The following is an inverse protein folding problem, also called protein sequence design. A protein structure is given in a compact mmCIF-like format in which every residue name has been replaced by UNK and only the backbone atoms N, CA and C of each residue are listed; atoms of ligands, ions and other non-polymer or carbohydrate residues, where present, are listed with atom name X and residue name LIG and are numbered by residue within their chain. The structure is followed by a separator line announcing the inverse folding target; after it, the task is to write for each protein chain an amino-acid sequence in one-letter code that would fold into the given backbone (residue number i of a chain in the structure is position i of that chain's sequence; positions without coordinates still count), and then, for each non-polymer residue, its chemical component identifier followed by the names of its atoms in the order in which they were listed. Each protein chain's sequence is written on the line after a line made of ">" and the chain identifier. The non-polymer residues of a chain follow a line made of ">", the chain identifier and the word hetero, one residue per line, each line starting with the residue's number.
data_IF_995529904069
#
_entry.id   IF_995529904069
#
_cell.length_a   1.000
_cell.length_b   1.000
_cell.length_c   1.000
_cell.angle_alpha   90.00
_cell.angle_beta   90.00
_cell.angle_gamma   90.00
#
_symmetry.space_group_name_H-M   'P 1'
#
loop_
_entity.id
_entity.type
_entity.pdbx_description
1 polymer ?
#
# COMPACT_ATOMS: atom_id res chain seq x y z
N UNK A 1 5.57 -16.23 16.19
CA UNK A 1 7.06 -15.40 16.65
C UNK A 1 7.55 -15.58 18.06
N UNK A 2 7.16 -14.40 18.63
CA UNK A 2 7.54 -14.18 19.90
C UNK A 2 6.61 -15.37 20.82
N UNK A 3 5.65 -15.96 21.24
CA UNK A 3 5.34 -17.31 21.47
C UNK A 3 6.07 -18.13 21.25
N UNK A 4 7.04 -18.58 20.84
CA UNK A 4 8.09 -19.76 20.20
C UNK A 4 9.13 -19.47 20.45
N UNK A 5 9.59 -18.38 20.68
CA UNK A 5 11.52 -18.02 20.77
C UNK A 5 12.47 -18.53 19.66
N UNK A 6 11.81 -17.82 18.64
CA UNK A 6 12.31 -18.40 17.11
C UNK A 6 13.52 -17.60 17.64
N UNK A 7 14.15 -16.79 17.90
CA UNK A 7 15.38 -16.48 18.13
C UNK A 7 16.06 -17.36 19.05
N UNK A 8 15.57 -17.88 19.74
CA UNK A 8 16.49 -19.00 21.29
C UNK A 8 16.89 -20.30 19.84
N UNK A 9 15.77 -20.65 19.11
CA UNK A 9 15.58 -21.89 17.87
C UNK A 9 16.34 -21.97 17.18
N UNK A 10 16.28 -20.58 16.45
CA UNK A 10 17.04 -20.44 15.58
C UNK A 10 17.56 -19.59 15.44
N UNK A 11 19.14 -19.35 15.79
CA UNK A 11 20.23 -18.27 15.99
C UNK A 11 20.66 -17.73 15.25
N UNK A 12 20.83 -18.64 14.15
CA UNK A 12 21.38 -18.29 12.80
C UNK A 12 20.59 -17.19 11.71
N UNK A 13 19.02 -17.36 11.98
CA UNK A 13 17.85 -16.81 11.07
C UNK A 13 18.11 -15.49 11.59
N UNK A 14 18.29 -14.40 11.47
CA UNK A 14 18.07 -13.24 11.24
C UNK A 14 16.16 -12.73 11.02
N UNK A 15 15.76 -12.97 11.91
CA UNK A 15 14.05 -12.42 11.51
C UNK A 15 13.90 -11.20 11.39
N UNK A 16 14.48 -10.06 11.16
CA UNK A 16 14.60 -8.71 10.95
C UNK A 16 14.68 -8.87 9.65
N UNK A 17 15.47 -9.04 8.66
CA UNK A 17 16.55 -9.46 7.69
C UNK A 17 15.59 -10.49 6.81
N UNK A 18 14.79 -11.37 7.55
CA UNK A 18 13.38 -12.14 6.79
C UNK A 18 12.37 -10.92 6.62
N UNK A 19 11.55 -10.78 7.72
CA UNK A 19 10.79 -9.52 7.40
C UNK A 19 11.02 -8.97 6.44
N UNK A 20 11.88 -7.85 6.39
CA UNK A 20 12.14 -7.08 5.33
C UNK A 20 12.51 -7.74 3.98
N UNK A 21 12.48 -9.00 3.65
CA UNK A 21 12.76 -9.69 2.30
C UNK A 21 11.19 -9.93 1.90
N UNK A 22 10.75 -10.59 3.23
CA UNK A 22 9.21 -10.84 2.70
C UNK A 22 8.35 -9.50 2.73
N UNK A 23 8.62 -8.86 3.36
CA UNK A 23 7.52 -7.32 3.62
C UNK A 23 8.19 -6.89 1.55
N UNK A 24 9.75 -6.57 1.35
CA UNK A 24 9.60 -6.13 -0.32
C UNK A 24 8.90 -7.43 -1.28
N UNK A 25 9.15 -8.50 -1.08
CA UNK A 25 8.43 -9.33 -1.79
C UNK A 25 7.22 -8.73 -2.25
N UNK A 26 6.31 -9.18 -0.92
CA UNK A 26 4.98 -8.92 -0.54
C UNK A 26 4.19 -7.36 -1.45
N UNK A 27 5.32 -6.38 -0.70
CA UNK A 27 5.20 -5.10 -0.80
C UNK A 27 5.40 -4.42 -2.17
N UNK A 28 6.36 -4.79 -3.10
CA UNK A 28 7.23 -4.35 -4.42
C UNK A 28 7.29 -5.59 -5.52
N UNK A 29 7.63 -6.59 -5.63
CA UNK A 29 8.49 -7.67 -6.37
C UNK A 29 6.85 -8.59 -7.06
N UNK A 30 5.81 -8.53 -5.79
CA UNK A 30 4.49 -9.27 -6.58
C UNK A 30 3.79 -8.60 -7.33
N UNK A 31 3.17 -6.53 -6.87
CA UNK A 31 2.88 -5.75 -7.57
C UNK A 31 3.80 -5.34 -8.81
N UNK A 32 4.65 -5.35 -8.59
CA UNK A 32 5.69 -5.31 -10.28
C UNK A 32 5.30 -6.78 -11.26
N UNK A 33 4.96 -7.44 -10.69
CA UNK A 33 4.70 -8.66 -11.85
C UNK A 33 3.58 -8.71 -12.29
N UNK A 34 2.40 -8.08 -11.48
CA UNK A 34 1.18 -7.76 -11.62
C UNK A 34 1.33 -6.67 -12.24
N UNK A 35 1.68 -5.32 -12.46
CA UNK A 35 1.83 -4.48 -13.45
C UNK A 35 2.31 -5.39 -15.21
N UNK A 36 3.41 -6.03 -14.88
CA UNK A 36 4.03 -6.69 -16.16
C UNK A 36 3.04 -7.54 -16.66
N UNK A 37 2.33 -8.41 -15.88
CA UNK A 37 2.03 -9.64 -16.61
C UNK A 37 0.48 -8.94 -17.22
N UNK A 38 0.00 -8.22 -16.31
CA UNK A 38 -1.68 -7.92 -16.66
C UNK A 38 -1.29 -6.41 -17.58
N UNK A 39 0.02 -5.71 -18.09
CA UNK A 39 -0.13 -5.01 -18.93
C UNK A 39 -0.70 -3.53 -18.50
N UNK A 40 -0.42 -3.43 -17.03
CA UNK A 40 -1.43 -2.32 -16.59
C UNK A 40 -1.01 -0.85 -16.68
N UNK A 41 0.51 -0.87 -17.78
CA UNK A 41 0.93 0.52 -17.99
C UNK A 41 1.16 0.18 -19.40
N UNK A 42 1.18 1.74 -20.13
CA UNK A 42 1.36 1.35 -21.76
C UNK A 42 2.67 0.61 -21.94
N UNK A 43 2.91 -0.47 -22.95
CA UNK A 43 3.68 -0.98 -23.07
C UNK A 43 5.28 -0.81 -23.25
N UNK A 44 5.48 0.33 -24.22
CA UNK A 44 6.64 1.10 -24.28
C UNK A 44 7.00 1.38 -22.68
N UNK A 45 6.24 1.57 -21.70
CA UNK A 45 7.08 1.92 -20.61
C UNK A 45 7.25 0.92 -19.33
N UNK A 46 6.68 -0.36 -19.72
CA UNK A 46 6.44 -1.31 -18.57
C UNK A 46 7.59 -1.41 -17.91
N UNK A 47 8.48 -2.04 -19.11
CA UNK A 47 10.11 -2.71 -18.18
C UNK A 47 10.41 -0.98 -17.34
N UNK A 48 10.77 0.51 -17.74
CA UNK A 48 11.02 1.31 -16.95
C UNK A 48 10.20 1.49 -15.75
N UNK A 49 8.94 1.25 -15.43
CA UNK A 49 7.92 1.52 -14.51
C UNK A 49 8.26 0.20 -13.97
N UNK A 50 8.65 -0.82 -14.06
CA UNK A 50 9.13 -1.65 -13.51
C UNK A 50 10.42 -2.10 -12.48
N UNK A 51 11.27 -1.21 -13.35
CA UNK A 51 12.52 -1.21 -12.74
C UNK A 51 12.58 0.46 -11.43
N UNK A 52 11.99 1.35 -12.12
CA UNK A 52 11.51 2.55 -10.54
C UNK A 52 11.02 2.26 -9.69
N UNK A 53 10.05 1.36 -9.45
CA UNK A 53 9.26 0.80 -8.49
C UNK A 53 10.17 0.28 -7.75
N UNK A 54 11.03 -0.93 -8.13
CA UNK A 54 12.03 -1.70 -7.79
C UNK A 54 13.25 -1.12 -7.11
N UNK A 55 13.94 0.39 -7.61
CA UNK A 55 14.95 0.62 -7.60
C UNK A 55 14.17 2.05 -6.37
N UNK A 56 13.07 2.61 -6.06
CA UNK A 56 12.19 3.03 -5.20
C UNK A 56 11.94 2.15 -3.95
N UNK A 57 11.67 1.08 -4.02
CA UNK A 57 11.56 0.07 -2.97
C UNK A 57 13.09 -0.46 -2.23
N UNK A 58 13.72 -0.50 -3.19
CA UNK A 58 15.35 -1.11 -2.64
C UNK A 58 15.73 0.42 -1.36
N UNK A 59 15.37 1.88 -2.19
CA UNK A 59 15.87 2.54 -1.64
C UNK A 59 14.50 3.13 0.14
N UNK A 60 13.73 2.02 -0.41
CA UNK A 60 12.56 2.37 0.91
C UNK A 60 12.85 1.39 2.14
N UNK A 61 13.20 0.17 1.67
CA UNK A 61 13.51 -0.61 2.86
C UNK A 61 14.61 -0.11 2.94
N UNK A 62 16.09 0.23 2.64
CA UNK A 62 17.42 0.32 3.46
C UNK A 62 17.37 1.87 4.18
N UNK A 63 16.47 2.56 4.40
CA UNK A 63 16.36 3.79 5.06
C UNK A 63 15.97 3.34 6.19
N UNK A 64 16.77 3.28 7.48
CA UNK A 64 16.38 3.44 8.61
C UNK A 64 15.22 4.26 9.74
N UNK A 65 15.09 5.56 8.72
CA UNK A 65 14.26 6.51 8.84
C UNK A 65 13.07 6.64 8.35
N UNK A 66 12.40 5.83 7.90
CA UNK A 66 11.12 5.57 7.00
C UNK A 66 10.16 5.19 8.49
N UNK A 67 10.23 4.67 9.61
CA UNK A 67 9.47 4.75 10.62
C UNK A 67 9.57 5.80 11.64
N UNK A 68 8.41 6.46 11.45
CA UNK A 68 8.57 7.95 12.45
C UNK A 68 8.31 7.22 14.44
N UNK A 69 9.32 8.43 14.75
CA UNK A 69 8.53 7.74 16.30
C UNK A 69 7.37 8.00 16.86
N UNK A 70 6.22 8.67 16.26
CA UNK A 70 4.93 8.27 16.12
C UNK A 70 4.47 7.67 15.24
N UNK A 71 5.27 6.14 15.33
CA UNK A 71 4.45 5.40 14.01
C UNK A 71 4.02 5.41 12.92
N UNK A 72 4.30 6.36 12.72
CA UNK A 72 4.15 6.52 10.89
C UNK A 72 4.94 6.59 10.02
N UNK A 73 4.73 6.22 8.79
CA UNK A 73 5.46 6.11 7.43
C UNK A 73 5.94 7.41 6.78
N UNK A 74 7.25 8.03 6.75
CA UNK A 74 8.06 9.14 5.50
C UNK A 74 8.09 8.18 4.20
N UNK A 75 7.03 9.25 3.53
CA UNK A 75 6.57 9.13 2.38
C UNK A 75 6.14 8.33 2.11
N UNK A 76 5.87 8.01 0.47
CA UNK A 76 5.16 6.66 0.14
C UNK A 76 5.89 5.26 0.15
N UNK A 77 5.65 4.56 1.76
CA UNK A 77 6.92 3.75 2.28
C UNK A 77 6.47 2.15 1.14
N UNK A 78 6.67 2.27 0.13
CA UNK A 78 6.68 1.36 -1.02
C UNK A 78 5.15 0.00 -0.87
N UNK A 79 4.16 0.91 -1.07
CA UNK A 79 2.67 0.59 -0.43
C UNK A 79 2.20 0.43 -2.15
N UNK A 80 3.23 -0.59 -2.87
CA UNK A 80 2.95 -0.93 -3.95
C UNK A 80 1.83 -1.44 -4.19
N UNK A 81 1.32 -2.89 -3.55
CA UNK A 81 0.40 -4.03 -3.14
C UNK A 81 -1.18 -3.06 -3.07
N UNK A 82 -1.20 -1.89 -2.60
CA UNK A 82 -2.14 -1.14 -2.26
C UNK A 82 -2.44 -0.49 -3.27
N UNK A 83 -1.46 0.38 -3.85
CA UNK A 83 -1.85 1.28 -5.23
C UNK A 83 -1.97 -0.11 -6.65
N UNK A 84 -1.73 -1.40 -6.96
CA UNK A 84 -2.26 -2.48 -7.93
C UNK A 84 -3.60 -2.54 -7.17
N UNK A 85 -3.91 -2.61 -6.28
CA UNK A 85 -5.35 -2.98 -6.16
C UNK A 85 -5.99 -2.16 -6.60
N UNK A 86 -5.94 -0.88 -6.61
CA UNK A 86 -6.57 0.69 -6.64
C UNK A 86 -6.47 1.07 -8.37
N UNK A 87 -5.87 -0.05 -8.95
CA UNK A 87 -4.99 0.40 -10.34
C UNK A 87 -6.85 -0.88 -10.72
N UNK A 88 -6.17 -1.91 -10.54
CA UNK A 88 -7.27 -3.22 -10.67
C UNK A 88 -8.62 -2.77 -10.09
N UNK A 89 -8.94 -2.26 -9.46
CA UNK A 89 -10.44 -1.90 -8.94
C UNK A 89 -11.04 -0.74 -9.87
N UNK A 90 -9.89 0.18 -10.13
CA UNK A 90 -10.86 1.50 -10.88
C UNK A 90 -10.71 1.54 -12.34
N UNK A 91 -9.73 0.40 -12.79
CA UNK A 91 -9.92 0.72 -14.29
C UNK A 91 -9.44 1.00 -15.19
N UNK A 92 -8.96 2.50 -14.60
CA UNK A 92 -9.53 4.09 -15.59
C UNK A 92 -8.32 3.83 -16.65
N UNK A 93 -7.51 2.45 -17.28
CA UNK A 93 -6.77 2.90 -18.30
C UNK A 93 -5.24 3.27 -17.81
N UNK A 94 -4.10 2.39 -18.98
CA UNK A 94 -2.98 2.04 -18.72
C UNK A 94 -1.83 3.39 -18.48
N UNK A 95 -2.23 4.80 -19.20
CA UNK A 95 -1.80 6.29 -19.39
C UNK A 95 -1.97 6.57 -18.04
N UNK A 96 -3.36 6.57 -17.09
CA UNK A 96 -3.81 6.77 -15.61
C UNK A 96 -3.09 5.99 -14.76
N UNK A 97 -2.89 4.73 -14.88
CA UNK A 97 -2.20 4.03 -13.82
C UNK A 97 -0.76 4.51 -14.05
N UNK A 98 -0.09 4.75 -15.44
CA UNK A 98 1.52 5.03 -15.26
C UNK A 98 1.39 6.38 -14.45
N UNK A 99 0.47 7.37 -14.70
CA UNK A 99 0.66 9.00 -13.47
C UNK A 99 0.74 8.76 -12.34
N UNK A 100 -0.09 7.55 -11.72
CA UNK A 100 -0.51 7.21 -10.41
C UNK A 100 0.86 6.43 -9.66
N UNK A 101 1.32 6.31 -10.69
CA UNK A 101 2.43 4.91 -10.28
C UNK A 101 3.81 6.19 -10.27
N UNK A 102 3.78 6.73 -11.05
CA UNK A 102 4.52 8.32 -11.25
C UNK A 102 4.75 9.39 -10.19
N UNK A 103 3.34 9.25 -9.59
CA UNK A 103 2.84 10.39 -8.01
C UNK A 103 3.60 9.85 -6.92
N UNK A 104 3.19 8.21 -6.89
CA UNK A 104 4.02 7.41 -5.73
C UNK A 104 4.92 7.44 -6.16
N UNK A 105 6.25 7.31 -7.00
CA UNK A 105 7.41 7.33 -6.94
C UNK A 105 7.86 8.41 -6.51
N UNK A 106 7.10 9.76 -7.07
CA UNK A 106 7.93 11.02 -6.35
C UNK A 106 7.45 11.43 -4.95
N UNK A 107 6.48 10.46 -4.41
CA UNK A 107 5.68 11.03 -3.10
C UNK A 107 6.95 10.00 -2.01
N UNK A 108 7.45 8.77 -2.60
CA UNK A 108 8.52 8.64 -1.89
C UNK A 108 9.39 9.14 -1.52
N UNK A 109 10.20 10.26 -2.32
CA UNK A 109 11.08 11.30 -2.13
C UNK A 109 10.70 12.53 -0.92
N UNK A 110 9.24 12.85 -0.72
CA UNK A 110 8.66 13.82 -0.31
C UNK A 110 8.17 13.29 1.12
N UNK A 111 8.32 13.86 2.41
CA UNK A 111 8.24 13.74 3.97
C UNK A 111 7.17 13.38 4.32
N UNK A 112 6.21 13.48 3.60
CA UNK A 112 4.80 13.26 4.13
C UNK A 112 4.87 11.92 4.99
N UNK A 113 3.72 12.16 6.11
CA UNK A 113 3.52 10.92 6.91
C UNK A 113 2.75 10.22 6.76
N UNK A 114 2.48 8.84 6.17
CA UNK A 114 1.14 8.21 6.51
C UNK A 114 1.04 6.77 7.65
N UNK A 115 -0.29 7.27 7.96
CA UNK A 115 -0.72 6.13 8.78
C UNK A 115 -0.31 4.56 8.95
N UNK A 116 0.30 4.57 10.12
CA UNK A 116 0.25 2.67 10.23
C UNK A 116 -0.78 2.78 11.26
N UNK A 117 -1.85 1.63 10.39
CA UNK A 117 -3.55 1.91 10.70
C UNK A 117 -3.39 1.23 12.45
N UNK A 118 -2.37 0.02 12.70
CA UNK A 118 -2.33 -0.60 13.82
C UNK A 118 -1.43 0.10 15.31
N UNK A 119 -0.42 0.84 14.53
CA UNK A 119 0.51 1.10 15.63
C UNK A 119 -0.16 2.37 16.60
N UNK A 120 -0.29 3.51 15.80
CA UNK A 120 -1.08 4.36 16.19
C UNK A 120 -2.12 4.27 17.14
N UNK A 121 -1.71 4.49 18.45
CA UNK A 121 -2.43 4.32 20.07
C UNK A 121 -3.96 4.75 19.75
N UNK A 122 -3.94 6.45 19.23
CA UNK A 122 -4.78 7.09 19.57
C UNK A 122 -5.81 6.97 18.55
N UNK A 123 -5.55 6.58 17.24
CA UNK A 123 -6.74 5.78 16.27
C UNK A 123 -7.09 4.64 15.80
N UNK A 124 -6.11 3.96 16.73
CA UNK A 124 -5.93 1.78 16.39
C UNK A 124 -7.74 1.61 16.08
N UNK A 125 -8.31 1.74 16.92
CA UNK A 125 -9.88 1.77 17.10
C UNK A 125 -10.41 1.66 15.82
N UNK A 126 -10.55 2.78 15.64
CA UNK A 126 -11.10 3.50 14.66
C UNK A 126 -10.25 3.31 13.04
N UNK A 127 -8.96 2.94 13.27
CA UNK A 127 -8.04 2.31 12.05
C UNK A 127 -8.44 1.28 11.85
N UNK A 128 -8.59 -0.18 12.90
CA UNK A 128 -8.99 -1.27 12.70
C UNK A 128 -10.14 -1.80 11.44
N UNK A 129 -11.47 -0.89 12.26
CA UNK A 129 -12.69 -0.93 11.81
C UNK A 129 -12.80 -0.52 10.05
N UNK A 130 -12.03 0.36 9.80
CA UNK A 130 -11.84 1.10 8.13
C UNK A 130 -10.62 0.32 7.39
N UNK A 131 -9.66 -0.34 8.13
CA UNK A 131 -9.05 -1.24 7.38
C UNK A 131 -10.01 -2.53 7.41
N UNK A 132 -10.90 -3.05 8.59
CA UNK A 132 -11.80 -3.97 7.68
C UNK A 132 -13.27 -3.98 6.54
N UNK A 133 -13.51 -2.58 6.83
CA UNK A 133 -14.44 -1.77 5.59
C UNK A 133 -13.99 -1.96 4.50
N UNK A 134 -12.30 -1.27 4.76
CA UNK A 134 -11.50 -1.18 2.98
C UNK A 134 -11.18 -2.81 2.33
N UNK A 135 -10.85 -3.91 3.60
CA UNK A 135 -10.27 -5.32 3.00
C UNK A 135 -11.68 -5.73 2.06
N UNK A 136 -12.78 -5.92 3.57
CA UNK A 136 -14.00 -6.81 3.14
C UNK A 136 -14.38 -6.13 1.47
N UNK A 137 -14.35 -4.68 1.74
CA UNK A 137 -14.94 -4.31 0.24
C UNK A 137 -14.19 -3.75 -0.47
N UNK A 138 -12.84 -4.09 -0.56
CA UNK A 138 -12.13 -4.00 -2.25
C UNK A 138 -11.87 -6.01 -2.39
N UNK A 139 -12.36 -6.81 -1.42
CA UNK A 139 -12.36 -8.20 -1.73
C UNK A 139 -13.91 -8.56 -2.46
N UNK A 140 -14.89 -7.77 -2.18
CA UNK A 140 -16.06 -8.00 -2.94
C UNK A 140 -16.32 -7.15 -4.30
N UNK A 141 -15.71 -6.12 -4.26
CA UNK A 141 -15.70 -5.35 -5.47
C UNK A 141 -14.84 -6.50 -6.29
N UNK A 142 -13.65 -6.94 -6.26
CA UNK A 142 -12.60 -7.59 -6.90
C UNK A 142 -13.55 -9.03 -7.74
N UNK A 143 -14.10 -9.83 -6.42
CA UNK A 143 -14.87 -10.66 -6.85
C UNK A 143 -15.94 -10.74 -7.71
N UNK A 144 -16.77 -9.47 -7.70
CA UNK A 144 -18.17 -9.84 -8.46
C UNK A 144 -17.69 -8.14 -9.42
N UNK A 145 -16.35 -7.70 -9.75
CA UNK A 145 -16.10 -6.91 -10.61
C UNK A 145 -16.80 -7.19 -12.05
N UNK A 146 -17.46 -8.50 -12.31
CA UNK A 146 -18.36 -8.36 -13.73
C UNK A 146 -19.05 -9.20 -13.70
N UNK A 147 -19.85 -9.40 -12.17
CA UNK A 147 -20.85 -9.76 -11.86
C UNK A 147 -22.31 -9.05 -12.30
N UNK A 148 -23.07 -9.72 -12.85
CA UNK A 148 -24.35 -8.49 -13.16
C UNK A 148 -24.91 -9.20 -12.08
N UNK A 149 -25.84 -9.85 -11.26
CA UNK A 149 -26.62 -10.16 -10.56
C UNK A 149 -26.59 -8.96 -8.76
N UNK A 150 -25.55 -9.10 -8.53
CA UNK A 150 -24.63 -7.62 -7.68
C UNK A 150 -24.44 -6.39 -8.25
N UNK A 151 -24.70 -6.06 -9.23
CA UNK A 151 -24.38 -4.63 -9.97
C UNK A 151 -25.37 -3.86 -8.93
N UNK A 152 -26.79 -3.68 -8.43
CA UNK A 152 -27.25 -2.77 -7.45
C UNK A 152 -26.43 -2.45 -6.68
N UNK A 153 -25.70 -3.51 -5.67
CA UNK A 153 -24.46 -3.34 -4.55
C UNK A 153 -23.41 -2.45 -4.54
N UNK A 154 -22.94 -2.68 -6.01
CA UNK A 154 -21.60 -2.54 -6.39
C UNK A 154 -21.19 -0.96 -5.97
N UNK A 155 -22.33 -0.31 -6.30
CA UNK A 155 -22.21 1.33 -6.10
C UNK A 155 -21.97 1.46 -4.90
N UNK A 156 -22.76 1.10 -3.81
CA UNK A 156 -22.92 1.30 -2.39
C UNK A 156 -21.51 0.72 -1.62
N UNK A 157 -20.94 -0.06 -2.53
CA UNK A 157 -19.85 -0.89 -2.25
C UNK A 157 -18.71 -0.30 -2.09
N UNK A 158 -18.91 0.45 -3.35
CA UNK A 158 -17.60 1.30 -3.99
C UNK A 158 -17.38 2.43 -2.71
N UNK A 159 -18.51 3.44 -2.76
CA UNK A 159 -18.85 4.45 -2.02
C UNK A 159 -17.81 3.87 -0.27
N UNK A 160 -18.45 3.05 0.19
CA UNK A 160 -17.58 2.22 1.20
C UNK A 160 -16.35 2.27 1.55
N UNK A 161 -15.90 1.84 0.08
CA UNK A 161 -13.96 1.51 -0.12
C UNK A 161 -13.95 3.13 -0.10
N UNK A 162 -14.05 4.18 -0.75
CA UNK A 162 -13.91 5.24 -1.08
C UNK A 162 -14.26 6.16 0.20
N UNK A 163 -14.84 5.76 0.96
CA UNK A 163 -15.55 6.63 2.19
C UNK A 163 -13.98 6.00 3.28
N UNK A 164 -13.70 4.66 3.14
CA UNK A 164 -12.43 4.28 3.63
C UNK A 164 -11.54 4.69 3.72
N UNK A 165 -11.27 4.82 2.53
CA UNK A 165 -9.66 5.14 1.65
C UNK A 165 -9.68 6.47 1.97
N UNK A 166 -10.84 7.87 1.99
CA UNK A 166 -10.85 9.34 2.45
C UNK A 166 -10.50 9.22 3.67
N UNK A 167 -10.93 8.52 4.81
CA UNK A 167 -10.23 8.70 5.79
C UNK A 167 -8.74 8.19 5.97
N UNK A 168 -8.30 7.25 5.54
CA UNK A 168 -6.55 6.93 5.97
C UNK A 168 -5.65 8.18 5.22
N UNK A 169 -5.69 8.50 3.66
CA UNK A 169 -6.03 10.42 3.23
C UNK A 169 -6.03 11.20 4.15
N UNK A 170 -7.03 11.47 4.44
CA UNK A 170 -7.24 12.99 5.44
C UNK A 170 -6.87 12.80 6.88
N UNK A 171 -6.66 11.55 7.62
CA UNK A 171 -5.46 11.47 8.82
C UNK A 171 -4.04 11.49 8.56
N UNK A 172 -3.66 11.48 7.31
CA UNK A 172 -2.33 11.49 6.60
C UNK A 172 -1.80 12.70 6.46
N UNK A 173 -2.83 13.63 5.28
CA UNK A 173 -2.61 14.46 5.44
C UNK A 173 -2.83 15.36 6.33
N UNK A 174 -3.69 15.17 7.41
CA UNK A 174 -3.39 16.15 8.75
C UNK A 174 -2.40 16.37 9.48
N UNK A 175 -2.20 15.45 9.86
CA UNK A 175 -0.98 14.77 10.83
C UNK A 175 -0.08 15.16 10.04
N UNK A 176 0.47 15.33 8.69
CA UNK A 176 1.37 16.24 7.92
C UNK A 176 1.52 17.63 7.89
N UNK A 177 0.36 18.45 7.92
CA UNK A 177 0.65 19.93 8.12
C UNK A 177 0.42 20.24 9.52
N UNK A 178 0.46 19.46 10.90
CA UNK A 178 0.06 19.62 11.91
C UNK A 178 1.71 19.71 12.81
N UNK A 179 3.01 19.62 12.00
CA UNK A 179 4.19 19.56 12.51
C UNK A 179 4.93 20.52 11.79
N UNK A 180 4.14 21.55 10.79
CA UNK A 180 4.92 22.68 10.21
C UNK A 180 3.79 23.25 11.07
N UNK A 181 3.46 23.71 12.32
CA UNK A 181 3.21 25.04 13.19
C UNK A 181 3.83 24.29 14.54
#
# INVERSE_FOLDING_TARGET
>A
ARYVNVEEALPEVDGSTLDNVIDMFNYSILPVLMIYWFSMVPYNLVHLTCISILLASCYTFSDKNMKTKDYYFKGFSALWNLLVFFIFILDLGPWFNFGAICLCLILTFIPIKIIHPFRVKELRNSSILMVGVWSTSAVFLILHKHSFLLHQFHAMIFGLWLISTAYFVWISLRRSFKQNT
#
